data_IF_441091497000
#
_entry.id   IF_441091497000
#
_cell.length_a   1.000
_cell.length_b   1.000
_cell.length_c   1.000
_cell.angle_alpha   90.00
_cell.angle_beta   90.00
_cell.angle_gamma   90.00
#
_symmetry.space_group_name_H-M   'P 1'
#
loop_
_entity.id
_entity.type
_entity.pdbx_description
1 polymer ?
#
# COMPACT_ATOMS: atom_id res chain seq x y z
N UNK A 1 -11.85 -18.42 10.15
CA UNK A 1 -10.94 -16.99 10.66
C UNK A 1 -11.03 -15.89 9.76
N UNK A 2 -11.50 -14.63 10.30
CA UNK A 2 -11.13 -13.33 9.33
C UNK A 2 -9.70 -13.12 8.35
N UNK A 3 -10.18 -13.29 7.13
CA UNK A 3 -9.08 -13.30 6.55
C UNK A 3 -8.51 -12.10 6.53
N UNK A 4 -7.06 -11.56 6.99
CA UNK A 4 -6.78 -10.11 7.06
C UNK A 4 -5.34 -10.37 6.49
N UNK A 5 -4.77 -8.73 6.22
CA UNK A 5 -3.77 -9.04 5.72
C UNK A 5 -3.22 -7.18 6.12
N UNK A 6 -1.86 -7.49 6.15
CA UNK A 6 -0.95 -6.10 6.61
C UNK A 6 -0.68 -5.50 5.01
N UNK A 7 -0.83 -4.64 4.50
CA UNK A 7 -0.21 -4.00 3.47
C UNK A 7 1.07 -3.28 3.54
N UNK A 8 1.98 -3.32 3.02
CA UNK A 8 3.24 -2.65 3.43
C UNK A 8 3.77 -2.00 2.05
N UNK A 9 3.92 -0.53 2.17
CA UNK A 9 4.63 -0.41 1.02
C UNK A 9 6.02 -0.75 1.09
N UNK A 10 6.95 -1.39 0.43
CA UNK A 10 8.28 -1.21 -0.37
C UNK A 10 9.50 -0.54 0.11
N UNK A 11 9.42 0.71 -0.42
CA UNK A 11 10.63 1.38 -0.03
C UNK A 11 10.16 2.49 0.94
N UNK A 12 11.24 2.74 1.80
CA UNK A 12 11.58 3.55 3.56
C UNK A 12 10.41 2.62 4.61
N UNK A 13 9.80 1.30 3.76
CA UNK A 13 9.15 0.90 4.46
C UNK A 13 9.39 -0.59 4.89
N UNK A 14 10.14 -1.55 4.16
CA UNK A 14 10.76 -2.62 4.31
C UNK A 14 11.95 -2.51 4.02
N UNK A 15 12.70 -1.65 2.90
CA UNK A 15 13.91 -1.99 2.62
C UNK A 15 14.16 -0.11 2.45
N UNK A 16 15.43 0.35 2.63
CA UNK A 16 16.05 1.82 2.18
C UNK A 16 16.23 2.17 0.99
N UNK A 17 15.52 3.33 0.44
CA UNK A 17 15.45 3.53 -0.95
C UNK A 17 14.95 4.80 -0.74
N UNK A 18 16.29 5.97 -1.13
CA UNK A 18 15.92 7.19 -1.12
C UNK A 18 16.21 7.72 -3.23
N UNK A 19 15.79 6.82 -3.65
CA UNK A 19 15.67 6.88 -5.27
C UNK A 19 15.14 5.81 -6.36
N UNK A 20 15.20 5.84 -7.29
CA UNK A 20 14.98 4.13 -8.29
C UNK A 20 15.65 3.78 -8.13
N UNK A 21 15.60 2.37 -7.49
CA UNK A 21 16.19 1.35 -6.83
C UNK A 21 15.44 0.40 -7.94
N UNK A 22 16.22 -0.44 -9.28
CA UNK A 22 16.04 -1.25 -10.01
C UNK A 22 17.14 -2.30 -9.63
N UNK A 23 18.10 -2.23 -8.93
CA UNK A 23 19.15 -2.75 -8.55
C UNK A 23 19.19 -3.98 -7.44
N UNK A 24 19.26 -4.98 -7.72
CA UNK A 24 19.06 -6.02 -6.27
C UNK A 24 19.57 -6.27 -5.69
N UNK A 25 21.14 -6.11 -5.79
CA UNK A 25 22.54 -6.11 -5.17
C UNK A 25 22.08 -4.55 -3.85
N UNK A 26 21.76 -3.67 -4.23
CA UNK A 26 21.74 -2.70 -3.70
C UNK A 26 20.76 -2.82 -1.90
N UNK A 27 20.06 -3.86 -2.23
CA UNK A 27 18.60 -4.25 -1.70
C UNK A 27 18.91 -4.07 -0.07
N UNK A 28 18.79 -3.15 0.16
CA UNK A 28 19.11 -3.20 1.92
C UNK A 28 17.58 -3.43 3.18
N UNK A 29 17.62 -4.47 3.93
CA UNK A 29 16.36 -4.59 4.29
C UNK A 29 16.37 -3.25 5.71
N UNK A 30 15.44 -2.70 6.05
CA UNK A 30 15.31 -1.44 7.00
C UNK A 30 15.23 -2.61 8.37
N UNK A 31 15.72 -2.23 9.38
CA UNK A 31 16.09 -2.54 10.62
C UNK A 31 15.08 -3.07 11.44
N UNK A 32 14.63 -4.30 11.58
CA UNK A 32 13.84 -4.77 12.50
C UNK A 32 12.27 -4.94 11.36
N UNK A 33 12.38 -4.94 10.14
CA UNK A 33 11.38 -5.28 8.63
C UNK A 33 11.07 -6.83 9.12
N UNK A 34 12.03 -7.32 8.90
CA UNK A 34 12.31 -8.72 8.75
C UNK A 34 11.56 -9.37 10.13
N UNK A 35 11.87 -9.22 11.42
CA UNK A 35 11.67 -9.45 12.76
C UNK A 35 9.61 -8.71 13.14
N UNK A 36 9.56 -7.61 12.31
CA UNK A 36 8.09 -7.37 12.64
C UNK A 36 7.29 -7.93 11.15
N UNK A 37 7.67 -8.41 10.03
CA UNK A 37 6.69 -9.34 9.18
C UNK A 37 6.77 -10.54 10.05
N UNK A 38 7.71 -11.25 10.70
CA UNK A 38 7.21 -12.45 11.06
C UNK A 38 6.51 -12.44 12.22
N UNK A 39 6.50 -11.23 13.31
CA UNK A 39 5.82 -10.67 14.48
C UNK A 39 3.84 -10.62 13.57
N UNK A 40 4.24 -10.03 12.34
CA UNK A 40 2.55 -9.76 12.08
C UNK A 40 1.82 -11.17 11.52
N UNK A 41 3.24 -12.21 10.87
CA UNK A 41 2.74 -13.57 10.57
C UNK A 41 2.07 -14.04 11.75
N UNK A 42 3.05 -13.95 12.54
CA UNK A 42 2.64 -14.67 14.15
C UNK A 42 1.13 -14.38 15.01
N UNK A 43 0.89 -12.96 14.42
CA UNK A 43 -0.80 -12.51 14.65
C UNK A 43 -2.07 -13.00 13.41
N UNK A 44 -1.39 -13.99 12.54
CA UNK A 44 -2.52 -14.67 11.59
C UNK A 44 -3.19 -13.33 10.75
N UNK A 45 -1.95 -12.52 10.41
CA UNK A 45 -1.48 -11.91 8.98
C UNK A 45 -1.52 -12.35 8.25
N UNK A 46 -1.85 -11.96 6.97
CA UNK A 46 -0.69 -12.12 5.24
C UNK A 46 -0.13 -11.20 5.13
N UNK A 47 0.57 -10.86 4.62
CA UNK A 47 1.85 -9.49 4.01
C UNK A 47 1.80 -9.87 2.64
N UNK A 48 1.17 -8.48 2.13
CA UNK A 48 1.38 -8.12 1.18
C UNK A 48 2.27 -6.84 0.61
N UNK A 49 2.92 -6.48 -0.18
CA UNK A 49 3.45 -5.50 -0.38
C UNK A 49 2.72 -4.61 -1.46
N UNK A 50 2.63 -3.30 -1.66
CA UNK A 50 1.85 -2.43 -2.39
C UNK A 50 2.79 -1.15 -2.68
N UNK A 51 3.32 -1.75 -3.77
CA UNK A 51 4.73 -0.27 -4.00
C UNK A 51 4.64 0.72 -6.01
N UNK A 52 4.47 1.75 -5.04
CA UNK A 52 4.37 2.74 -6.66
C UNK A 52 5.93 2.16 -7.56
N UNK A 53 6.00 1.92 -8.50
CA UNK A 53 7.38 1.50 -9.51
C UNK A 53 7.34 2.88 -10.47
N UNK A 54 7.30 3.79 -10.84
CA UNK A 54 7.40 4.96 -11.45
C UNK A 54 8.93 5.10 -12.15
N UNK A 55 9.98 4.16 -11.40
CA UNK A 55 10.82 4.42 -12.43
C UNK A 55 10.73 3.61 -13.44
N UNK A 56 10.22 2.39 -13.85
CA UNK A 56 10.08 1.71 -15.09
C UNK A 56 9.23 3.15 -15.86
N UNK A 57 8.21 3.79 -15.50
CA UNK A 57 7.84 4.96 -16.78
C UNK A 57 8.50 6.07 -17.11
N UNK A 58 9.67 5.89 -15.90
CA UNK A 58 10.93 6.99 -16.10
C UNK A 58 11.98 6.49 -17.00
N UNK A 59 12.05 5.02 -17.65
CA UNK A 59 13.21 4.60 -17.97
C UNK A 59 14.75 3.72 -17.47
N UNK A 60 14.33 4.03 -15.82
CA UNK A 60 15.43 4.22 -14.86
C UNK A 60 15.38 2.21 -14.96
N UNK A 61 14.82 1.77 -14.97
CA UNK A 61 15.26 0.48 -14.54
C UNK A 61 13.59 -0.40 -15.47
N UNK A 62 13.60 -1.60 -15.71
CA UNK A 62 12.76 -2.41 -16.30
C UNK A 62 11.79 -2.90 -15.25
N UNK A 63 10.43 -3.75 -15.66
CA UNK A 63 9.76 -4.75 -14.97
C UNK A 63 10.33 -5.98 -14.40
N UNK A 64 11.33 -6.27 -15.20
CA UNK A 64 12.34 -7.64 -14.67
C UNK A 64 12.95 -6.92 -13.64
N UNK A 65 13.53 -5.96 -13.16
CA UNK A 65 14.17 -5.50 -12.56
C UNK A 65 13.34 -5.18 -11.29
N UNK A 66 12.46 -4.89 -11.31
CA UNK A 66 11.43 -4.74 -10.32
C UNK A 66 11.17 -6.02 -9.91
N UNK A 67 10.98 -7.64 -10.12
CA UNK A 67 10.62 -8.52 -10.35
C UNK A 67 12.20 -9.13 -9.30
N UNK A 68 13.43 -8.95 -10.05
CA UNK A 68 14.57 -9.08 -9.45
C UNK A 68 14.53 -8.38 -7.59
N UNK A 69 14.45 -7.44 -7.33
CA UNK A 69 14.25 -6.75 -5.99
C UNK A 69 13.44 -7.50 -5.16
N UNK A 70 12.44 -7.89 -5.77
CA UNK A 70 11.51 -8.63 -5.05
C UNK A 70 12.16 -9.73 -4.82
N UNK A 71 12.50 -10.74 -5.30
CA UNK A 71 13.40 -11.63 -5.12
C UNK A 71 14.36 -11.76 -4.50
N UNK A 72 14.63 -10.22 -4.49
CA UNK A 72 16.03 -10.26 -3.08
C UNK A 72 15.68 -9.36 -2.16
N UNK A 73 14.26 -9.09 -2.06
CA UNK A 73 13.50 -8.86 -0.43
C UNK A 73 12.93 -9.96 0.18
N UNK A 74 12.90 -10.82 -0.69
CA UNK A 74 12.66 -12.49 -0.05
C UNK A 74 13.21 -13.08 0.17
N UNK A 75 14.56 -13.20 -0.17
CA UNK A 75 16.10 -14.04 -0.15
C UNK A 75 16.44 -13.58 0.86
N UNK A 76 16.49 -11.98 1.23
CA UNK A 76 16.82 -11.51 3.14
C UNK A 76 16.00 -11.74 3.84
N UNK A 77 14.87 -11.41 3.75
CA UNK A 77 14.04 -12.43 5.03
C UNK A 77 14.04 -13.36 5.74
N UNK A 78 14.71 -14.30 4.23
CA UNK A 78 14.60 -15.98 4.52
C UNK A 78 15.62 -16.69 5.65
N UNK A 79 16.40 -15.88 5.96
CA UNK A 79 16.86 -15.98 7.15
C UNK A 79 16.03 -16.24 8.28
N UNK A 80 15.09 -15.46 8.58
CA UNK A 80 14.20 -14.66 9.86
C UNK A 80 12.87 -16.06 9.60
N UNK A 81 12.84 -16.97 10.62
CA UNK A 81 11.64 -17.60 10.53
C UNK A 81 10.02 -16.81 10.71
N UNK A 82 9.04 -17.74 9.84
CA UNK A 82 7.96 -17.02 9.61
C UNK A 82 8.00 -15.89 8.90
N UNK A 83 8.88 -14.52 8.75
CA UNK A 83 9.14 -13.93 7.54
C UNK A 83 8.93 -14.08 6.24
N UNK A 84 7.71 -14.17 5.93
CA UNK A 84 6.97 -14.60 4.27
C UNK A 84 6.17 -13.07 4.37
N UNK A 85 6.61 -12.69 2.86
CA UNK A 85 5.69 -12.28 2.05
C UNK A 85 4.63 -13.17 1.12
N UNK A 86 3.10 -12.63 1.19
CA UNK A 86 2.23 -13.81 0.56
C UNK A 86 2.31 -13.04 -0.82
N UNK A 87 2.32 -12.19 -1.47
CA UNK A 87 2.37 -11.29 -2.66
C UNK A 87 2.62 -10.07 -2.69
N UNK A 88 3.45 -9.77 -3.66
CA UNK A 88 3.86 -8.59 -4.33
C UNK A 88 2.52 -7.41 -5.19
N UNK A 89 2.53 -6.38 -5.34
CA UNK A 89 1.85 -5.76 -6.44
C UNK A 89 2.74 -4.63 -6.34
N UNK A 90 2.83 -4.03 -8.05
CA UNK A 90 3.50 -3.02 -7.84
C UNK A 90 2.66 -2.09 -9.41
N UNK A 91 2.51 -0.62 -9.22
CA UNK A 91 2.23 -0.05 -10.33
C UNK A 91 3.71 0.55 -11.06
N UNK A 92 3.62 0.35 -12.54
CA UNK A 92 4.82 0.87 -13.50
C UNK A 92 4.62 1.89 -13.87
N UNK A 93 3.10 2.35 -13.76
CA UNK A 93 2.04 3.90 -14.41
C UNK A 93 2.47 4.70 -13.71
N UNK A 94 2.55 5.82 -14.82
CA UNK A 94 3.16 7.70 -14.36
C UNK A 94 2.35 8.11 -15.25
N UNK A 95 1.29 9.52 -15.10
CA UNK A 95 1.07 10.22 -16.40
C UNK A 95 1.65 10.95 -17.09
N UNK A 96 2.75 11.55 -16.60
CA UNK A 96 4.15 11.99 -17.21
C UNK A 96 5.23 10.99 -17.29
N UNK A 97 5.10 10.28 -16.97
CA UNK A 97 5.87 8.78 -18.17
C UNK A 97 7.22 9.44 -19.03
N UNK A 98 8.26 9.14 -19.46
CA UNK A 98 8.82 8.85 -20.46
C UNK A 98 9.11 7.92 -21.40
N UNK A 99 8.58 7.11 -20.87
CA UNK A 99 8.38 5.58 -21.84
C UNK A 99 6.76 5.44 -22.05
N UNK A 100 6.52 5.83 -23.45
CA UNK A 100 4.81 6.19 -23.32
C UNK A 100 4.03 4.86 -23.17
N UNK A 101 4.43 3.42 -23.17
CA UNK A 101 4.30 2.71 -22.91
C UNK A 101 2.85 2.55 -21.34
N UNK A 102 4.07 3.44 -20.36
CA UNK A 102 3.73 3.69 -19.25
C UNK A 102 2.76 5.02 -18.94
N UNK A 103 3.00 5.68 -19.83
CA UNK A 103 2.41 7.10 -19.49
C UNK A 103 0.76 7.19 -19.52
N UNK A 104 0.36 7.00 -18.25
CA UNK A 104 -0.63 6.98 -18.09
C UNK A 104 -1.51 7.18 -16.74
N UNK A 105 -2.39 8.15 -16.28
CA UNK A 105 -2.98 7.62 -15.54
C UNK A 105 -3.57 5.93 -14.49
N UNK A 106 -3.19 5.59 -13.40
CA UNK A 106 -3.64 4.03 -13.24
C UNK A 106 -4.50 3.94 -12.19
N UNK A 107 -5.20 3.15 -12.02
CA UNK A 107 -6.16 3.19 -10.84
C UNK A 107 -5.24 2.65 -9.75
N UNK A 108 -4.15 1.37 -10.33
CA UNK A 108 -3.05 0.97 -9.52
C UNK A 108 -1.89 1.87 -8.42
N UNK A 109 -1.83 2.88 -8.87
CA UNK A 109 -1.01 4.12 -8.54
C UNK A 109 -1.39 5.11 -7.44
N UNK A 110 -0.84 4.48 -6.27
CA UNK A 110 -1.42 5.14 -4.64
C UNK A 110 -1.10 6.81 -5.37
N UNK A 111 -1.90 7.24 -4.39
CA UNK A 111 -3.09 7.37 -3.66
C UNK A 111 -4.40 6.35 -4.22
N UNK A 112 -4.12 6.05 -5.52
CA UNK A 112 -5.59 4.88 -5.79
C UNK A 112 -5.57 3.92 -5.29
N UNK A 113 -6.78 3.18 -4.93
CA UNK A 113 -6.65 2.14 -3.94
C UNK A 113 -6.34 0.70 -4.84
N UNK A 114 -6.15 0.68 -5.97
CA UNK A 114 -6.61 -0.83 -7.25
C UNK A 114 -5.52 -1.58 -6.61
N UNK A 115 -4.60 -1.48 -6.61
CA UNK A 115 -3.10 -2.47 -5.59
C UNK A 115 -4.20 -3.54 -4.33
N UNK A 116 -4.27 -2.41 -3.15
CA UNK A 116 -5.33 -2.98 -2.29
C UNK A 116 -6.29 -3.09 -2.49
N UNK A 117 -7.00 -3.03 -3.62
CA UNK A 117 -8.41 -3.87 -3.74
C UNK A 117 -8.16 -4.83 -4.69
N UNK A 118 -7.37 -5.22 -5.64
CA UNK A 118 -7.15 -6.41 -6.19
C UNK A 118 -6.75 -7.34 -5.41
N UNK A 119 -5.94 -7.02 -4.62
CA UNK A 119 -5.10 -7.73 -2.90
C UNK A 119 -6.58 -8.09 -2.18
N UNK A 120 -7.23 -7.41 -2.10
CA UNK A 120 -8.49 -7.60 -1.12
C UNK A 120 -9.75 -9.07 -2.01
N UNK A 121 -9.63 -8.75 -3.20
CA UNK A 121 -10.21 -9.53 -3.66
C UNK A 121 -9.69 -11.19 -4.52
N UNK A 122 -8.14 -10.89 -4.83
CA UNK A 122 -7.15 -12.38 -4.52
C UNK A 122 -7.40 -12.98 -3.71
N UNK A 123 -7.33 -12.40 -2.56
CA UNK A 123 -6.80 -13.37 -1.45
C UNK A 123 -8.03 -13.15 -0.48
N UNK A 124 -9.16 -13.03 -0.99
CA UNK A 124 -10.43 -13.11 -0.08
C UNK A 124 -10.39 -12.39 1.51
N UNK A 125 -10.00 -11.08 1.48
CA UNK A 125 -9.77 -10.51 2.70
C UNK A 125 -10.89 -10.14 3.08
N UNK A 126 -11.11 -9.41 4.27
CA UNK A 126 -12.13 -8.41 5.28
C UNK A 126 -11.33 -7.10 5.61
N UNK A 127 -11.81 -6.41 4.52
CA UNK A 127 -10.51 -4.86 4.90
C UNK A 127 -10.69 -4.28 6.08
N UNK A 128 -11.78 -4.45 6.52
CA UNK A 128 -12.23 -3.55 7.99
C UNK A 128 -11.12 -4.07 8.84
N UNK A 129 -10.59 -5.60 9.11
CA UNK A 129 -9.73 -6.35 9.31
C UNK A 129 -8.21 -5.88 8.73
N UNK A 130 -7.78 -5.45 7.76
CA UNK A 130 -6.55 -4.98 7.24
C UNK A 130 -5.94 -3.70 7.80
N UNK A 131 -4.76 -3.59 7.58
CA UNK A 131 -3.95 -2.26 7.76
C UNK A 131 -2.89 -2.18 6.52
N UNK A 132 -2.60 -0.87 6.12
CA UNK A 132 -1.62 -0.77 5.21
C UNK A 132 -0.62 0.65 5.99
N UNK A 133 0.25 0.09 5.84
CA UNK A 133 1.91 0.90 6.16
C UNK A 133 2.26 1.20 5.61
N UNK A 134 2.94 2.40 5.06
CA UNK A 134 3.79 3.11 4.55
C UNK A 134 4.18 4.12 5.06
N UNK A 135 5.18 5.15 3.68
CA UNK A 135 5.97 6.20 4.72
C UNK A 135 5.50 7.62 3.99
N UNK A 136 5.14 7.62 3.18
CA UNK A 136 4.21 8.95 2.28
C UNK A 136 2.60 8.86 2.47
N UNK A 137 1.96 10.08 2.18
CA UNK A 137 0.49 10.32 2.98
C UNK A 137 -0.21 9.47 2.14
N UNK A 138 0.45 9.77 0.59
CA UNK A 138 -0.41 8.51 -0.54
C UNK A 138 -0.54 7.02 -0.36
N UNK A 139 0.01 6.66 0.95
CA UNK A 139 -0.35 5.03 0.91
C UNK A 139 -1.44 5.12 2.01
N UNK A 140 -1.34 6.23 3.14
CA UNK A 140 -2.66 6.04 4.17
C UNK A 140 -3.76 6.48 3.39
N UNK A 141 -3.85 7.43 2.46
CA UNK A 141 -5.10 7.43 1.23
C UNK A 141 -6.11 6.39 0.58
N UNK A 142 -4.43 5.59 0.30
CA UNK A 142 -4.68 4.21 -0.90
C UNK A 142 -5.59 3.53 0.25
N UNK A 143 -5.00 3.67 1.59
CA UNK A 143 -4.96 2.88 2.95
C UNK A 143 -7.30 2.81 2.57
N UNK A 144 -7.16 3.82 3.54
CA UNK A 144 -8.80 4.60 3.51
C UNK A 144 -9.68 5.01 1.86
N UNK A 145 -9.10 4.92 0.83
CA UNK A 145 -9.83 4.53 -0.21
C UNK A 145 -10.12 3.24 -0.60
N UNK A 146 -9.57 1.90 0.03
CA UNK A 146 -9.60 0.82 0.11
C UNK A 146 -10.27 0.25 1.22
N UNK A 147 -10.96 1.37 2.20
CA UNK A 147 -11.47 0.66 3.16
C UNK A 147 -10.74 0.20 4.21
N UNK A 148 -9.48 0.18 4.19
CA UNK A 148 -8.22 -0.49 5.35
C UNK A 148 -8.07 0.25 6.31
N UNK A 149 -7.68 0.08 7.50
CA UNK A 149 -7.04 1.38 8.57
C UNK A 149 -5.46 1.41 7.67
N UNK A 150 -4.82 2.57 8.43
CA UNK A 150 -3.48 2.99 7.76
C UNK A 150 -2.58 3.21 9.16
N UNK A 151 -1.48 3.11 8.47
CA UNK A 151 -0.05 3.97 9.92
C UNK A 151 0.72 4.40 8.83
N UNK A 152 1.09 5.31 9.68
CA UNK A 152 1.96 6.39 8.32
C UNK A 152 3.73 5.88 9.65
N UNK A 153 4.73 5.43 8.70
CA UNK A 153 5.78 5.76 9.23
C UNK A 153 6.36 6.96 8.88
N UNK A 154 6.69 8.01 10.11
CA UNK A 154 7.60 9.26 10.19
C UNK A 154 8.36 9.55 11.22
N UNK A 155 9.28 9.95 11.09
CA UNK A 155 9.92 10.31 12.65
C UNK A 155 9.59 11.60 12.91
N UNK A 156 8.70 12.71 11.96
CA UNK A 156 8.34 13.82 12.49
C UNK A 156 7.31 13.78 12.61
N UNK A 157 5.98 14.68 12.80
CA UNK A 157 4.82 14.71 12.19
C UNK A 157 4.85 15.43 11.33
N UNK A 158 3.76 14.47 10.53
CA UNK A 158 3.64 14.94 9.63
C UNK A 158 2.96 15.95 9.23
N UNK A 159 2.84 17.14 8.62
CA UNK A 159 1.46 17.89 8.27
C UNK A 159 0.41 17.56 7.21
N UNK A 160 -0.46 17.06 7.84
CA UNK A 160 -1.40 16.51 7.49
C UNK A 160 -2.30 17.57 6.58
N UNK A 161 -2.48 17.86 5.41
CA UNK A 161 -3.44 18.94 4.52
C UNK A 161 -4.98 18.82 5.06
N UNK A 162 -5.22 19.65 4.98
CA UNK A 162 -7.09 19.58 5.03
C UNK A 162 -7.49 19.04 3.70
N UNK A 163 -8.27 17.76 4.41
CA UNK A 163 -9.23 17.56 3.57
C UNK A 163 -8.79 15.83 3.45
N UNK A 164 -7.33 15.57 3.81
CA UNK A 164 -6.47 14.25 3.62
C UNK A 164 -7.45 13.39 5.23
N UNK A 165 -8.18 12.33 5.47
CA UNK A 165 -8.07 11.60 6.42
C UNK A 165 -6.97 10.92 7.32
N UNK A 166 -6.60 11.38 8.60
CA UNK A 166 -5.55 11.23 9.61
C UNK A 166 -5.49 9.43 9.67
N UNK A 167 -3.91 9.27 9.83
CA UNK A 167 -3.85 7.52 10.03
C UNK A 167 -4.29 7.16 11.53
N UNK A 168 -4.48 6.03 11.73
CA UNK A 168 -4.69 5.51 12.77
C UNK A 168 -3.52 5.56 13.90
N UNK A 169 -2.86 5.67 13.14
CA UNK A 169 -1.21 5.97 14.06
C UNK A 169 -0.17 6.31 13.28
N UNK A 170 0.58 7.54 13.86
CA UNK A 170 2.21 7.93 12.93
C UNK A 170 3.07 7.58 14.03
N UNK A 171 4.32 6.18 13.36
CA UNK A 171 4.80 5.63 14.26
C UNK A 171 6.70 5.56 13.54
N UNK A 172 7.61 5.61 14.59
CA UNK A 172 8.79 5.48 13.86
C UNK A 172 9.36 4.65 12.85
N UNK A 173 8.82 3.11 13.12
CA UNK A 173 9.52 2.58 12.03
C UNK A 173 8.21 1.41 12.21
N UNK A 174 8.75 0.06 11.37
CA UNK A 174 7.97 -0.82 11.40
C UNK A 174 7.67 -2.08 12.38
N UNK A 175 8.25 -1.98 13.24
CA UNK A 175 8.51 -2.52 14.79
C UNK A 175 6.92 -1.59 15.76
N UNK A 176 7.53 -0.51 15.57
CA UNK A 176 6.59 0.14 16.87
C UNK A 176 5.16 -0.20 15.80
N UNK A 177 4.73 0.41 14.37
CA UNK A 177 3.40 -0.06 13.93
C UNK A 177 3.11 -1.62 14.29
N UNK A 178 3.37 -2.66 14.38
CA UNK A 178 3.62 -3.58 14.69
C UNK A 178 3.23 -4.13 15.93
N UNK A 179 3.93 -3.15 16.82
CA UNK A 179 3.20 -3.12 18.16
C UNK A 179 1.83 -2.28 18.24
N UNK A 180 1.51 -1.50 17.86
CA UNK A 180 0.24 -0.35 17.65
C UNK A 180 -0.67 -1.59 17.32
N UNK A 181 -0.59 -2.60 16.14
CA UNK A 181 -1.49 -3.63 15.70
C UNK A 181 -1.77 -4.78 16.85
N UNK A 182 -0.55 -5.07 17.45
CA UNK A 182 -0.91 -6.13 18.44
C UNK A 182 -1.94 -5.80 19.38
N UNK A 183 -1.29 -4.12 20.09
CA UNK A 183 -2.39 -3.78 21.08
C UNK A 183 -3.66 -3.46 20.71
N UNK A 184 -4.69 -2.90 19.40
CA UNK A 184 -5.62 -3.06 18.88
C UNK A 184 -6.18 -4.13 18.62
N UNK A 185 -5.11 -5.29 18.70
CA UNK A 185 -6.43 -6.69 18.53
C UNK A 185 -6.48 -7.25 19.97
N UNK A 186 -5.38 -7.18 21.00
CA UNK A 186 -5.91 -7.14 22.38
C UNK A 186 -7.01 -6.51 22.84
N UNK A 187 -7.20 -5.54 22.58
CA UNK A 187 -8.44 -4.58 22.70
C UNK A 187 -9.88 -4.86 21.92
N UNK A 188 -9.56 -5.34 20.71
CA UNK A 188 -10.82 -5.65 20.55
C UNK A 188 -11.30 -7.34 20.89
N UNK A 189 -9.99 -8.07 21.02
CA UNK A 189 -10.63 -9.51 21.63
C UNK A 189 -11.08 -9.66 23.29
N UNK A 190 -11.03 -8.79 23.56
CA UNK A 190 -10.84 -8.40 25.20
C UNK A 190 -12.35 -7.58 24.80
N UNK A 191 -12.62 -6.68 24.27
CA UNK A 191 -14.15 -5.96 24.35
C UNK A 191 -14.95 -7.25 23.84
N UNK A 192 -14.81 -8.10 22.93
CA UNK A 192 -15.91 -9.03 22.50
C UNK A 192 -15.92 -10.30 23.39
N UNK A 193 -14.92 -10.33 23.96
CA UNK A 193 -15.22 -11.59 25.55
C UNK A 193 -16.14 -10.11 26.57
N UNK A 194 -16.17 -9.10 26.43
CA UNK A 194 -16.84 -8.52 27.37
C UNK A 194 -18.44 -7.97 27.34
N UNK A 195 -18.74 -7.89 25.70
CA UNK A 195 -19.83 -7.52 24.94
C UNK A 195 -20.94 -8.81 25.06
N UNK A 196 -19.96 -10.19 25.36
CA UNK A 196 -20.70 -11.43 25.16
C UNK A 196 -21.31 -11.94 24.55
N UNK A 197 -20.79 -12.23 23.16
CA UNK A 197 -20.56 -12.62 22.49
C UNK A 197 -20.59 -14.71 22.47
N UNK A 198 -21.41 -14.75 22.40
CA UNK A 198 -22.27 -16.35 22.19
C UNK A 198 -20.92 -16.96 23.00
N UNK A 199 -21.26 -17.49 24.36
CA UNK A 199 -20.97 -18.34 25.07
C UNK A 199 -20.50 -19.57 24.33
N UNK A 200 -19.82 -20.35 23.56
CA UNK A 200 -19.67 -21.52 23.36
C UNK A 200 -19.49 -21.94 24.55
N UNK A 201 -20.06 -22.88 25.15
CA UNK A 201 -20.00 -23.58 26.71
C UNK A 201 -19.03 -24.88 26.17
N UNK A 202 -17.51 -24.70 26.57
CA UNK A 202 -16.65 -25.01 26.31
C UNK A 202 -17.19 -26.62 27.35
N UNK A 203 -17.38 -27.25 26.89
CA UNK A 203 -17.62 -28.64 28.11
C UNK A 203 -16.08 -28.70 28.55
N UNK A 204 -16.19 -29.10 30.13
CA UNK A 204 -14.81 -29.59 30.27
C UNK A 204 -14.02 -31.20 29.80
N UNK A 205 -12.99 -31.03 29.20
CA UNK A 205 -12.94 -32.27 28.80
C UNK A 205 -12.98 -33.37 30.00
N UNK A 206 -13.85 -34.08 29.45
CA UNK A 206 -13.90 -35.70 30.27
C UNK A 206 -13.00 -36.04 31.12
N UNK A 207 -13.31 -35.94 32.39
CA UNK A 207 -12.28 -36.19 33.54
C UNK A 207 -11.57 -37.69 33.13
N UNK A 208 -10.28 -37.87 33.04
CA UNK A 208 -9.54 -39.50 32.69
C UNK A 208 -10.28 -40.52 33.84
N UNK A 209 -11.08 -41.14 33.24
CA UNK A 209 -11.52 -42.81 34.60
C UNK A 209 -10.30 -42.91 34.47
N UNK A 210 -9.61 -43.28 35.70
CA UNK A 210 -8.76 -44.02 36.42
C UNK A 210 -9.29 -45.39 35.86
N UNK A 211 -8.12 -47.07 35.01
CA UNK A 211 -8.46 -47.44 35.21
C UNK A 211 -7.98 -48.16 36.50
N UNK A 212 -8.84 -49.31 36.84
CA UNK A 212 -8.83 -50.16 38.51
C UNK A 212 -7.64 -51.11 38.27
N UNK A 213 -6.88 -51.01 39.55
CA UNK A 213 -6.06 -51.88 39.51
C UNK A 213 -5.78 -53.29 39.17
N UNK A 214 -4.83 -53.57 38.19
CA UNK A 214 -4.35 -54.72 38.16
C UNK A 214 -3.02 -55.02 38.42
N UNK A 215 -2.65 -56.49 39.05
CA UNK A 215 -1.24 -56.66 39.94
C UNK A 215 -0.49 -56.84 38.78
N UNK A 216 1.10 -56.56 39.77
CA UNK A 216 2.13 -56.07 38.59
C UNK A 216 2.66 -57.45 38.48
N UNK A 217 3.21 -57.42 37.07
CA UNK A 217 4.05 -58.81 36.30
C UNK A 217 5.48 -58.80 36.82
N UNK A 218 6.45 -59.95 36.88
CA UNK A 218 7.66 -59.98 37.54
C UNK A 218 8.52 -59.64 36.24
N UNK A 219 9.67 -59.20 36.82
CA UNK A 219 10.61 -58.33 36.16
C UNK A 219 11.18 -59.09 35.38
N UNK A 220 11.91 -58.96 34.01
CA UNK A 220 13.01 -59.37 33.41
C UNK A 220 13.96 -58.19 32.98
N UNK A 221 15.08 -58.72 32.78
CA UNK A 221 16.60 -58.29 32.33
C UNK A 221 17.24 -59.38 31.91
N UNK A 222 18.02 -58.83 31.00
CA UNK A 222 18.46 -57.53 30.51
C UNK A 222 19.06 -57.71 28.49
N UNK A 223 19.44 -56.57 27.87
CA UNK A 223 20.01 -56.30 26.60
C UNK A 223 20.62 -57.28 26.11
N UNK A 224 21.31 -58.05 25.29
CA UNK A 224 22.50 -57.94 24.64
C UNK A 224 23.15 -57.11 23.72
N UNK A 225 24.29 -56.76 23.23
CA UNK A 225 25.05 -55.65 23.15
C UNK A 225 25.57 -55.40 21.50
N UNK A 226 26.01 -54.23 21.41
CA UNK A 226 26.52 -53.28 20.17
C UNK A 226 27.47 -53.63 19.67
N UNK A 227 27.71 -53.57 18.41
CA UNK A 227 28.78 -53.82 17.53
C UNK A 227 29.00 -54.87 16.40
N UNK A 228 30.08 -54.29 15.33
CA UNK A 228 30.71 -53.19 14.52
C UNK A 228 30.08 -53.08 13.50
N UNK A 229 30.75 -51.68 12.97
CA UNK A 229 30.60 -51.19 11.61
C UNK A 229 31.45 -51.93 10.19
N UNK A 230 30.90 -52.25 9.68
CA UNK A 230 31.60 -52.34 7.69
C UNK A 230 30.86 -51.87 6.95
N UNK A 231 31.50 -50.85 5.92
CA UNK A 231 32.04 -50.52 4.60
C UNK A 231 30.59 -49.94 4.02
N UNK A 232 30.92 -48.87 3.60
CA UNK A 232 29.48 -48.62 1.99
C UNK A 232 29.78 -49.08 0.73
N UNK A 233 28.51 -48.62 -0.16
CA UNK A 233 28.73 -48.61 -0.90
C UNK A 233 28.44 -47.23 -1.53
N UNK A 234 29.33 -46.08 -1.92
CA UNK A 234 29.23 -44.88 -2.72
C UNK A 234 28.12 -45.20 -4.38
N UNK A 235 26.94 -44.45 -3.66
CA UNK A 235 25.81 -44.03 -4.41
C UNK A 235 26.33 -42.85 -5.32
N UNK A 236 26.47 -42.29 -6.46
CA UNK A 236 26.78 -41.17 -7.22
C UNK A 236 26.28 -39.86 -6.71
N UNK A 237 26.77 -38.45 -6.97
CA UNK A 237 26.07 -37.80 -6.36
C UNK A 237 24.44 -37.16 -6.88
N UNK A 238 23.33 -37.40 -6.58
CA UNK A 238 22.09 -36.60 -7.15
C UNK A 238 22.73 -35.60 -7.72
N UNK A 239 22.23 -34.57 -9.09
CA UNK A 239 22.19 -33.90 -9.94
C UNK A 239 21.64 -32.69 -8.56
N UNK A 240 22.02 -31.59 -9.10
CA UNK A 240 20.90 -30.50 -7.96
C UNK A 240 19.89 -30.15 -8.67
N UNK A 241 19.03 -30.66 -7.88
CA UNK A 241 17.64 -30.05 -8.44
C UNK A 241 17.25 -29.01 -8.87
N UNK A 242 16.96 -29.04 -10.23
CA UNK A 242 16.63 -27.60 -10.64
C UNK A 242 15.39 -26.88 -9.97
N UNK A 243 15.67 -25.44 -9.97
CA UNK A 243 14.58 -24.90 -9.11
C UNK A 243 13.20 -25.01 -9.72
N UNK A 244 12.24 -25.56 -9.71
CA UNK A 244 11.07 -26.10 -10.13
C UNK A 244 10.45 -24.32 -9.77
N UNK A 245 10.41 -23.34 -10.94
CA UNK A 245 9.75 -23.16 -10.94
C UNK A 245 10.19 -21.51 -11.55
N UNK A 246 9.98 -21.03 -13.01
CA UNK A 246 10.26 -19.74 -13.41
C UNK A 246 9.32 -18.72 -12.47
N UNK A 247 9.38 -17.59 -11.86
CA UNK A 247 8.47 -16.67 -11.63
C UNK A 247 7.86 -16.29 -13.01
N UNK A 248 6.50 -15.90 -13.26
CA UNK A 248 5.94 -16.18 -14.50
C UNK A 248 5.54 -14.18 -13.79
N UNK A 249 5.72 -13.11 -14.47
CA UNK A 249 4.87 -11.80 -14.42
C UNK A 249 3.63 -12.26 -14.58
N UNK A 250 3.13 -11.89 -13.30
CA UNK A 250 1.37 -11.74 -13.10
C UNK A 250 1.21 -11.00 -14.09
N UNK A 251 0.72 -11.48 -15.42
CA UNK A 251 -0.02 -10.82 -15.99
C UNK A 251 -1.69 -9.46 -15.56
N UNK A 252 -1.05 -8.53 -16.26
CA UNK A 252 -2.09 -7.55 -15.86
C UNK A 252 -3.52 -8.05 -16.79
N UNK A 253 -4.08 -8.31 -16.10
CA UNK A 253 -5.67 -8.88 -16.65
C UNK A 253 -6.40 -7.52 -16.60
N UNK A 254 -6.81 -6.94 -17.88
CA UNK A 254 -7.35 -5.40 -17.74
C UNK A 254 -9.05 -6.31 -16.83
N UNK A 255 -8.99 -4.71 -15.83
CA UNK A 255 -10.18 -5.02 -15.00
C UNK A 255 -11.27 -4.53 -16.10
N UNK A 256 -12.25 -5.60 -16.61
CA UNK A 256 -13.12 -5.56 -17.22
C UNK A 256 -14.33 -5.00 -16.80
N UNK A 257 -15.06 -3.70 -16.52
CA UNK A 257 -15.73 -3.67 -15.51
C UNK A 257 -17.35 -4.03 -15.86
N UNK A 258 -17.75 -4.82 -16.11
CA UNK A 258 -19.22 -5.14 -16.82
C UNK A 258 -20.37 -4.29 -16.59
N UNK A 259 -20.25 -3.59 -17.82
CA UNK A 259 -21.35 -2.88 -18.43
C UNK A 259 -22.76 -4.05 -18.84
N UNK A 260 -23.58 -4.51 -18.00
CA UNK A 260 -24.50 -5.09 -18.75
C UNK A 260 -25.44 -4.65 -19.36
N UNK A 261 -25.68 -4.88 -20.90
CA UNK A 261 -26.04 -4.77 -21.59
C UNK A 261 -27.77 -5.29 -21.52
N UNK A 262 -28.60 -5.01 -21.92
CA UNK A 262 -29.62 -5.00 -21.60
C UNK A 262 -30.24 -5.48 -22.91
N UNK A 263 -30.77 -7.14 -22.87
CA UNK A 263 -31.18 -7.71 -24.51
C UNK A 263 -32.06 -6.62 -25.13
N UNK A 264 -31.60 -5.98 -25.91
CA UNK A 264 -32.25 -5.90 -27.47
C UNK A 264 -33.37 -6.78 -27.76
N UNK A 265 -34.83 -7.14 -27.74
CA UNK A 265 -36.10 -7.59 -28.25
C UNK A 265 -36.25 -6.54 -29.67
N UNK A 266 -35.75 -7.55 -30.51
CA UNK A 266 -36.59 -6.72 -32.08
C UNK A 266 -38.56 -7.50 -32.26
N UNK A 267 -38.88 -6.89 -32.50
CA UNK A 267 -39.68 -7.12 -33.66
C UNK A 267 -40.91 -6.32 -34.21
N UNK A 268 -41.41 -6.03 -35.05
CA UNK A 268 -41.13 -5.24 -36.42
C UNK A 268 -42.63 -3.96 -35.92
N UNK A 269 -42.28 -2.89 -36.98
CA UNK A 269 -42.85 -1.77 -37.53
C UNK A 269 -44.43 -2.20 -38.09
N UNK A 270 -45.54 -1.99 -37.97
CA UNK A 270 -46.66 -2.06 -39.09
C UNK A 270 -47.10 -0.45 -38.54
N UNK A 271 -47.56 0.14 -39.75
CA UNK A 271 -47.90 1.65 -39.92
C UNK A 271 -49.34 1.31 -39.31
N UNK A 272 -50.64 2.33 -39.29
CA UNK A 272 -51.77 2.62 -38.65
C UNK A 272 -52.31 3.13 -39.85
N UNK A 273 -53.96 2.85 -39.68
CA UNK A 273 -55.19 4.13 -40.09
C UNK A 273 -56.08 4.57 -38.55
N UNK A 274 -56.07 5.75 -38.44
CA UNK A 274 -57.48 6.26 -38.24
C UNK A 274 -57.99 6.30 -37.20
N UNK A 275 -58.60 7.10 -36.00
CA UNK A 275 -59.93 7.60 -35.91
C UNK A 275 -61.49 7.05 -35.60
N UNK A 276 -62.17 6.99 -34.98
CA UNK A 276 -62.61 8.07 -33.98
C UNK A 276 -63.06 7.63 -32.57
N UNK A 277 -63.23 8.77 -31.67
CA UNK A 277 -63.73 8.79 -30.47
C UNK A 277 -65.45 8.29 -30.58
N UNK A 278 -66.16 7.63 -29.30
CA UNK A 278 -67.06 7.54 -28.83
C UNK A 278 -66.98 7.29 -27.51
N UNK A 279 -67.21 7.60 -25.83
CA UNK A 279 -68.77 7.45 -25.63
C UNK A 279 -68.78 6.27 -24.86
N UNK A 280 -69.65 5.36 -23.63
CA UNK A 280 -69.66 6.10 -22.56
C UNK A 280 -70.16 5.06 -21.67
N UNK A 281 -70.04 5.53 -20.16
CA UNK A 281 -70.93 4.81 -19.51
C UNK A 281 -71.15 3.50 -19.03
N UNK A 282 -70.69 3.41 -17.60
CA UNK A 282 -71.11 2.38 -16.02
C UNK A 282 -70.65 1.20 -15.85
N UNK A 283 -70.48 0.71 -14.23
CA UNK A 283 -70.63 -0.39 -13.73
C UNK A 283 -69.29 -1.68 -13.86
N UNK A 284 -69.28 -1.93 -12.73
CA UNK A 284 -69.26 -3.27 -11.86
C UNK A 284 -67.72 -3.08 -11.24
N UNK A 285 -67.83 -4.04 -9.79
CA UNK A 285 -66.72 -4.23 -8.94
C UNK A 285 -66.02 -5.58 -9.18
N UNK A 286 -65.06 -5.63 -9.56
CA UNK A 286 -64.38 -6.88 -8.47
C UNK A 286 -63.18 -7.07 -8.73
N UNK A 287 -62.05 -7.15 -7.25
CA UNK A 287 -60.73 -8.09 -6.84
C UNK A 287 -59.75 -7.60 -7.83
N UNK A 288 -58.95 -7.71 -6.93
CA UNK A 288 -57.37 -8.22 -6.77
C UNK A 288 -56.25 -7.85 -7.56
N UNK A 289 -55.38 -6.99 -7.94
CA UNK A 289 -53.69 -6.95 -7.73
C UNK A 289 -52.97 -5.84 -7.82
N UNK A 290 -52.30 -5.77 -6.61
CA UNK A 290 -50.99 -4.93 -6.87
C UNK A 290 -50.14 -4.79 -7.66
N UNK A 291 -49.90 -4.09 -8.38
CA UNK A 291 -48.58 -4.23 -9.28
C UNK A 291 -47.76 -3.08 -8.73
N UNK A 292 -46.35 -3.32 -8.91
CA UNK A 292 -45.10 -2.22 -8.42
C UNK A 292 -44.77 -1.19 -9.72
N UNK A 293 -45.19 -0.06 -8.95
CA UNK A 293 -44.77 0.93 -10.25
C UNK A 293 -43.40 1.09 -10.38
N UNK A 294 -42.52 0.86 -10.82
CA UNK A 294 -41.32 1.03 -11.04
C UNK A 294 -40.75 2.46 -10.86
N UNK A 295 -40.00 2.97 -10.16
CA UNK A 295 -39.51 4.27 -9.73
C UNK A 295 -38.95 4.93 -11.27
N UNK A 296 -39.37 6.44 -11.38
CA UNK A 296 -38.67 6.90 -12.57
C UNK A 296 -37.28 6.53 -12.45
N UNK A 297 -36.26 7.14 -13.93
CA UNK A 297 -35.45 7.11 -14.17
C UNK A 297 -34.59 8.10 -14.04
N UNK A 298 -33.19 8.57 -13.12
CA UNK A 298 -32.87 9.02 -12.77
C UNK A 298 -33.11 10.15 -13.58
N UNK A 299 -32.77 11.83 -13.29
CA UNK A 299 -32.87 12.70 -14.46
C UNK A 299 -31.09 13.33 -14.94
N UNK A 300 -31.30 13.43 -16.31
CA UNK A 300 -30.25 13.81 -17.17
C UNK A 300 -29.75 14.87 -16.72
N UNK A 301 -27.97 14.77 -16.29
CA UNK A 301 -27.18 15.58 -15.79
C UNK A 301 -27.17 16.90 -16.89
N UNK A 302 -28.02 17.97 -16.35
CA UNK A 302 -27.97 19.51 -16.50
C UNK A 302 -26.81 20.19 -17.29
N UNK A 303 -26.66 20.86 -17.93
CA UNK A 303 -25.95 21.72 -18.27
C UNK A 303 -25.19 22.53 -17.83
N UNK A 304 -25.78 22.61 -16.32
CA UNK A 304 -25.24 23.39 -15.50
C UNK A 304 -24.27 22.57 -14.59
N UNK A 305 -25.08 21.76 -14.41
CA UNK A 305 -24.24 20.21 -13.87
C UNK A 305 -22.68 20.59 -13.96
N UNK A 306 -22.73 20.00 -15.66
CA UNK A 306 -21.42 19.92 -16.20
C UNK A 306 -20.40 20.84 -15.93
N UNK A 307 -20.99 22.16 -16.03
CA UNK A 307 -20.18 23.44 -16.21
C UNK A 307 -19.59 23.46 -14.62
N UNK A 308 -20.44 22.75 -13.52
CA UNK A 308 -20.08 23.32 -12.29
C UNK A 308 -18.80 21.55 -12.03
N UNK A 309 -18.79 20.59 -12.64
CA UNK A 309 -17.99 19.73 -12.71
C UNK A 309 -16.63 20.33 -13.29
N UNK A 310 -16.90 20.93 -14.25
CA UNK A 310 -15.66 21.97 -15.28
C UNK A 310 -14.78 22.66 -14.66
N UNK A 311 -16.11 23.28 -13.91
CA UNK A 311 -15.11 24.48 -12.11
C UNK A 311 -15.06 23.61 -11.60
N UNK A 312 -15.14 22.48 -11.08
CA UNK A 312 -14.55 21.85 -10.08
C UNK A 312 -13.24 21.37 -10.68
N UNK A 313 -12.96 20.55 -12.07
CA UNK A 313 -11.75 20.08 -12.88
C UNK A 313 -11.23 21.44 -12.53
N UNK A 314 -11.13 22.59 -13.16
CA UNK A 314 -10.52 23.56 -13.49
C UNK A 314 -9.77 24.05 -12.00
N UNK A 315 -10.46 24.08 -11.10
CA UNK A 315 -9.75 24.38 -9.68
C UNK A 315 -9.25 23.15 -9.22
N UNK A 316 -8.95 21.91 -9.43
CA UNK A 316 -8.23 20.79 -9.06
C UNK A 316 -7.28 20.80 -9.46
N UNK A 317 -7.18 21.76 -11.10
CA UNK A 317 -6.06 21.54 -11.52
C UNK A 317 -5.19 22.47 -11.80
N UNK A 318 -5.48 23.79 -11.38
CA UNK A 318 -5.53 25.06 -10.84
C UNK A 318 -4.76 24.67 -9.37
N UNK A 319 -5.41 23.74 -8.62
CA UNK A 319 -4.33 23.25 -7.34
C UNK A 319 -3.38 22.14 -7.69
N UNK A 320 -3.61 21.31 -8.41
CA UNK A 320 -2.35 20.28 -8.62
C UNK A 320 -1.52 20.98 -9.25
N UNK A 321 -1.55 22.05 -9.91
CA UNK A 321 -0.16 22.69 -10.52
C UNK A 321 0.48 24.13 -9.78
N UNK A 322 -0.26 24.12 -8.57
CA UNK A 322 0.61 24.86 -7.21
C UNK A 322 1.58 23.48 -6.85
N UNK A 323 1.13 22.62 -7.19
CA UNK A 323 1.96 21.60 -6.21
C UNK A 323 2.93 20.49 -7.18
N UNK A 324 3.01 21.09 -8.53
CA UNK A 324 4.25 20.53 -9.36
C UNK A 324 4.96 21.84 -9.39
N UNK A 325 4.78 22.44 -9.85
CA UNK A 325 5.50 24.22 -9.53
C UNK A 325 6.34 25.12 -8.46
N UNK A 326 6.94 24.05 -7.42
CA UNK A 326 7.91 24.38 -6.53
C UNK A 326 9.05 23.95 -6.79
N UNK A 327 9.68 25.14 -7.64
CA UNK A 327 10.95 25.15 -7.80
C UNK A 327 10.70 26.52 -6.78
N UNK A 328 10.49 26.61 -5.76
CA UNK A 328 10.53 27.98 -4.58
C UNK A 328 11.69 28.91 -5.34
N UNK A 329 11.55 29.97 -5.88
CA UNK A 329 12.40 30.64 -6.35
C UNK A 329 13.45 31.37 -5.05
N UNK A 330 12.85 31.17 -4.04
CA UNK A 330 13.13 31.63 -2.51
C UNK A 330 14.11 30.45 -2.33
N UNK A 331 13.87 28.98 -2.29
CA UNK A 331 14.82 27.72 -2.27
C UNK A 331 16.49 27.99 -3.34
N UNK A 332 15.72 27.96 -4.79
CA UNK A 332 16.50 28.43 -5.53
C UNK A 332 17.94 29.82 -5.27
N UNK A 333 17.28 30.84 -4.77
CA UNK A 333 18.27 31.85 -4.77
C UNK A 333 18.93 31.61 -3.23
N UNK A 334 17.88 31.13 -2.11
CA UNK A 334 18.80 30.72 -1.00
C UNK A 334 20.10 29.41 -1.42
N UNK A 335 19.75 28.85 -2.16
CA UNK A 335 20.98 27.67 -2.25
C UNK A 335 22.37 28.30 -3.37
N UNK A 336 21.91 29.66 -4.16
CA UNK A 336 22.50 30.29 -4.64
C UNK A 336 23.45 31.15 -4.03
N UNK A 337 23.06 32.26 -2.95
CA UNK A 337 23.38 32.85 -1.72
C UNK A 337 24.05 31.75 -1.06
N UNK A 338 24.10 31.03 -1.04
CA UNK A 338 25.09 29.78 0.20
C UNK A 338 25.94 29.73 -0.43
N UNK A 339 26.04 29.16 -2.00
CA UNK A 339 27.30 29.10 -2.84
C UNK A 339 27.94 30.55 -2.95
N UNK A 340 27.90 31.84 -2.63
CA UNK A 340 28.44 32.91 -3.04
C UNK A 340 28.81 33.21 -1.58
N UNK A 341 28.47 32.90 -0.20
CA UNK A 341 28.54 32.90 0.46
C UNK A 341 30.10 31.94 1.13
N UNK A 342 29.91 31.10 0.25
CA UNK A 342 31.16 29.86 0.80
C UNK A 342 32.35 30.50 -0.32
N UNK A 343 32.11 30.95 -1.18
CA UNK A 343 32.92 31.58 -2.35
C UNK A 343 33.56 32.72 -1.90
N UNK A 344 32.82 33.73 -1.22
CA UNK A 344 33.52 34.73 -0.42
C UNK A 344 34.16 34.15 0.59
N UNK A 345 34.14 33.42 1.39
CA UNK A 345 34.95 32.76 2.61
C UNK A 345 36.36 32.23 1.68
N UNK A 346 35.98 31.12 0.79
CA UNK A 346 37.25 30.48 0.32
C UNK A 346 38.00 31.88 -0.32
N UNK A 347 37.46 32.71 -1.48
CA UNK A 347 38.38 34.03 -1.47
C UNK A 347 38.80 35.04 -0.53
N UNK A 348 38.29 35.26 0.36
CA UNK A 348 38.74 36.06 1.55
C UNK A 348 40.16 34.58 2.14
N UNK A 349 40.04 33.44 2.21
CA UNK A 349 41.29 32.84 2.72
C UNK A 349 42.41 33.08 1.95
N UNK A 350 41.92 33.11 0.66
CA UNK A 350 42.70 32.89 -0.72
C UNK A 350 43.81 34.26 -1.00
N UNK A 351 42.85 35.22 -0.14
CA UNK A 351 44.11 36.47 -0.39
C UNK A 351 43.86 37.18 1.36
N UNK A 352 44.35 36.17 2.35
CA UNK A 352 44.51 36.33 3.80
C UNK A 352 45.71 37.11 4.10
N UNK A 353 46.59 37.46 3.44
CA UNK A 353 47.94 38.27 3.71
C UNK A 353 47.54 39.73 3.38
N UNK A 354 46.26 40.42 2.45
CA UNK A 354 46.29 41.39 2.00
C UNK A 354 44.83 41.71 3.50
N UNK A 355 44.64 42.51 4.33
CA UNK A 355 43.96 42.60 5.09
C UNK A 355 42.31 43.40 4.88
N UNK A 356 42.81 44.70 3.95
CA UNK A 356 41.95 44.96 3.49
C UNK A 356 40.54 43.98 2.22
N UNK A 357 41.48 43.29 1.11
CA UNK A 357 40.88 42.42 0.70
C UNK A 357 40.09 41.36 1.52
N UNK A 358 41.02 40.97 2.29
CA UNK A 358 40.12 39.68 3.33
C UNK A 358 38.90 40.36 4.36
N UNK A 359 38.87 41.78 4.58
CA UNK A 359 37.86 41.89 5.66
C UNK A 359 36.88 42.20 4.18
N UNK A 360 37.16 43.07 3.09
CA UNK A 360 36.03 43.36 1.86
C UNK A 360 35.21 41.56 1.64
N UNK A 361 36.23 40.42 1.55
CA UNK A 361 35.21 39.20 1.46
C UNK A 361 34.91 38.63 2.30
N UNK A 362 34.98 38.86 3.50
CA UNK A 362 34.63 38.32 4.52
C UNK A 362 33.01 39.18 5.09
N UNK A 363 32.87 40.90 5.00
CA UNK A 363 31.71 41.25 4.82
C UNK A 363 30.87 40.76 3.94
N UNK A 364 31.21 40.57 2.91
CA UNK A 364 30.21 40.43 1.54
C UNK A 364 29.91 38.83 1.96
N UNK A 365 30.73 37.45 2.26
CA UNK A 365 30.16 36.48 3.13
C UNK A 365 29.07 36.59 4.15
N UNK A 366 29.37 37.27 5.48
CA UNK A 366 28.29 38.01 6.16
C UNK A 366 27.16 38.33 5.49
N UNK A 367 27.14 38.95 4.95
CA UNK A 367 25.79 39.82 3.52
C UNK A 367 24.78 38.71 2.95
N UNK A 368 25.84 37.65 2.17
CA UNK A 368 25.10 36.77 1.72
C UNK A 368 24.26 35.63 2.52
N UNK A 369 25.23 35.51 4.08
CA UNK A 369 24.44 34.20 5.05
C UNK A 369 23.01 35.27 5.40
N UNK A 370 23.11 36.52 5.41
CA UNK A 370 22.00 37.05 5.83
C UNK A 370 20.78 37.41 4.99
N UNK A 371 21.00 36.78 3.68
CA UNK A 371 20.42 36.81 2.99
C UNK A 371 19.57 35.23 2.82
N UNK A 372 20.61 34.57 2.86
CA UNK A 372 20.12 33.44 2.98
C UNK A 372 18.93 32.95 4.40
N UNK A 373 19.25 33.47 5.84
CA UNK A 373 19.06 33.45 6.86
C UNK A 373 17.36 33.91 6.67
N UNK A 374 17.25 35.57 5.72
CA UNK A 374 15.95 36.20 5.71
C UNK A 374 15.04 35.26 4.48
N UNK A 375 15.78 34.85 3.65
CA UNK A 375 15.14 34.16 2.59
C UNK A 375 14.49 32.66 3.18
N UNK A 376 15.19 31.97 4.00
CA UNK A 376 14.74 31.00 5.02
C UNK A 376 13.39 31.16 5.85
N UNK A 377 13.61 32.13 6.76
CA UNK A 377 12.72 32.60 7.47
C UNK A 377 11.27 33.23 6.79
N UNK A 378 11.43 33.82 5.72
CA UNK A 378 10.04 34.14 5.14
C UNK A 378 9.28 33.20 4.10
N UNK A 379 10.27 31.80 4.23
CA UNK A 379 9.78 30.85 3.57
C UNK A 379 9.16 29.93 4.71
N UNK A 380 9.54 30.13 6.22
CA UNK A 380 8.76 29.24 7.16
C UNK A 380 7.40 29.88 7.50
N UNK A 381 7.35 31.39 7.24
CA UNK A 381 5.57 31.98 7.57
C UNK A 381 4.79 32.32 6.14
N UNK A 382 5.27 31.19 5.22
CA UNK A 382 3.83 30.99 4.27
C UNK A 382 3.79 29.53 4.07
#
# INVERSE_FOLDING_TARGET
MANRAVFLDRDNTLIHNDGDLGDPDKVVLIQGAASAIASLRGLGYRIVVVTNQGGVARGKYTEADVDAVHQRIVDKLKPTNNAIVDRFYYCPFHPEAVVDEYRREHPWRKPAPGMLLQAIEDLNLDPAGCWMIGDQLRDVEAGHAAGVRSILLSKTRPVIEPGVAPPEAVVANLVEATRVIAQRRNDRDSAKIHSGGESAIVDPPPRPTQPANTPPEPPQSPAPPKSPESDKPQTPPSEPRKPTRPFKPWTIQPVVVPIEKKPSSTHPVVAPPDSPAAESVDDFDDDATSLDVPPPPPPAVTNDQQVELLRQIVRQLKHRHADHGDFSLKKMLAAVFQMLAVGCVLFALFNYTDAVTFLQWMAGGLLSQLCVITLLILHWQE
#
